data_IF_923616893834
#
_entry.id   IF_923616893834
#
_cell.length_a   1.000
_cell.length_b   1.000
_cell.length_c   1.000
_cell.angle_alpha   90.00
_cell.angle_beta   90.00
_cell.angle_gamma   90.00
#
_symmetry.space_group_name_H-M   'P 1'
#
loop_
_entity.id
_entity.type
_entity.pdbx_description
1 polymer ?
#
# COMPACT_ATOMS: atom_id res chain seq x y z
N UNK A 1 11.27 -17.45 16.48
CA UNK A 1 11.24 -15.81 16.72
C UNK A 1 11.63 -15.46 15.11
N UNK A 2 10.81 -14.48 14.82
CA UNK A 2 11.51 -13.88 13.59
C UNK A 2 12.43 -12.84 14.00
N UNK A 3 13.45 -12.66 12.98
CA UNK A 3 14.86 -12.24 13.41
C UNK A 3 14.70 -10.68 12.26
N UNK A 4 14.90 -9.61 13.05
CA UNK A 4 14.36 -8.25 12.56
C UNK A 4 15.35 -8.08 11.17
N UNK A 5 14.60 -7.88 10.21
CA UNK A 5 15.18 -7.29 8.85
C UNK A 5 16.35 -6.83 8.74
N UNK A 6 17.52 -6.88 8.70
CA UNK A 6 18.65 -5.98 8.48
C UNK A 6 18.61 -5.01 7.14
N UNK A 7 17.95 -3.37 7.35
CA UNK A 7 18.44 -2.82 5.81
C UNK A 7 19.71 -2.83 5.98
N UNK A 8 21.11 -3.07 4.91
CA UNK A 8 21.80 -2.32 5.10
C UNK A 8 21.78 -1.58 3.71
N UNK A 9 21.71 0.04 3.98
CA UNK A 9 21.89 1.12 2.98
C UNK A 9 23.70 1.10 2.64
N UNK A 10 23.85 0.71 1.47
CA UNK A 10 25.41 1.28 1.39
C UNK A 10 24.93 2.58 0.70
N UNK A 11 26.10 3.71 0.88
CA UNK A 11 26.32 4.63 0.67
C UNK A 11 27.32 5.17 -0.50
N UNK A 12 27.74 5.48 -1.27
CA UNK A 12 28.50 5.33 -2.36
C UNK A 12 30.22 6.02 -1.86
N UNK A 13 29.99 6.34 -0.51
CA UNK A 13 31.87 6.94 0.09
C UNK A 13 31.76 6.24 1.12
N UNK A 14 32.07 4.92 1.52
CA UNK A 14 32.97 3.59 2.65
C UNK A 14 32.60 3.65 4.06
N UNK A 15 31.45 4.41 4.18
CA UNK A 15 31.34 4.06 5.97
C UNK A 15 29.85 4.26 5.52
N UNK A 16 29.21 2.58 5.72
CA UNK A 16 28.00 2.51 5.87
C UNK A 16 27.41 2.61 7.24
N UNK A 17 26.89 3.73 7.62
CA UNK A 17 26.15 3.68 8.92
C UNK A 17 24.49 3.80 8.55
N UNK A 18 24.45 2.34 9.57
CA UNK A 18 22.97 2.10 9.82
C UNK A 18 22.63 3.16 10.99
N UNK A 19 21.78 3.51 10.56
CA UNK A 19 20.38 4.87 10.48
C UNK A 19 19.44 3.73 11.60
N UNK A 20 19.50 3.30 12.52
CA UNK A 20 18.52 2.52 13.36
C UNK A 20 17.59 3.78 14.16
N UNK A 21 16.33 4.16 13.33
CA UNK A 21 15.76 5.03 14.11
C UNK A 21 14.96 4.24 14.86
N UNK A 22 14.17 4.41 16.03
CA UNK A 22 13.41 3.75 16.92
C UNK A 22 12.02 3.19 16.20
N UNK A 23 12.08 2.62 15.73
CA UNK A 23 10.56 2.16 15.16
C UNK A 23 9.78 1.84 16.58
N UNK A 24 8.64 2.91 16.55
CA UNK A 24 7.25 2.32 17.57
C UNK A 24 6.41 1.98 16.92
N UNK A 25 5.94 0.83 17.33
CA UNK A 25 4.20 0.19 17.05
C UNK A 25 3.38 1.24 17.84
N UNK A 26 2.69 1.44 16.81
CA UNK A 26 1.30 2.37 17.52
C UNK A 26 0.12 1.83 17.17
N UNK A 27 -0.75 1.40 18.21
CA UNK A 27 -2.10 0.99 18.21
C UNK A 27 -3.16 2.03 17.79
N UNK A 28 -2.85 2.44 17.17
CA UNK A 28 -3.71 3.81 16.60
C UNK A 28 -5.74 3.31 16.46
N UNK A 29 -5.81 2.31 16.40
CA UNK A 29 -7.34 2.00 15.76
C UNK A 29 -8.30 1.80 17.50
N UNK A 30 -7.16 1.08 18.51
CA UNK A 30 -8.12 1.37 19.96
C UNK A 30 -8.14 2.45 20.56
N UNK A 31 -6.66 3.46 20.17
CA UNK A 31 -6.68 4.87 20.25
C UNK A 31 -8.02 5.78 20.02
N UNK A 32 -8.27 5.55 18.35
CA UNK A 32 -9.48 6.05 17.97
C UNK A 32 -10.93 5.69 17.57
N UNK A 33 -11.12 4.37 17.54
CA UNK A 33 -12.12 3.26 17.90
C UNK A 33 -12.22 2.77 19.49
N UNK A 34 -12.65 3.14 20.42
CA UNK A 34 -12.65 2.40 21.50
C UNK A 34 -14.08 1.39 22.00
N UNK A 35 -14.77 1.54 20.61
CA UNK A 35 -15.65 0.66 20.70
C UNK A 35 -15.20 -0.62 19.95
N UNK A 36 -15.30 -1.86 20.15
CA UNK A 36 -15.04 -3.05 19.75
C UNK A 36 -15.94 -3.27 18.22
N UNK A 37 -17.64 -2.99 18.01
CA UNK A 37 -18.28 -2.62 17.17
C UNK A 37 -17.61 -2.13 16.08
N UNK A 38 -16.98 -0.73 16.05
CA UNK A 38 -16.32 0.41 15.18
C UNK A 38 -15.21 -0.55 14.64
N UNK A 39 -14.30 -0.58 15.71
CA UNK A 39 -12.60 -1.53 15.85
C UNK A 39 -13.40 -3.20 13.86
N UNK A 40 -14.54 -3.63 14.47
CA UNK A 40 -14.90 -4.45 13.58
C UNK A 40 -15.55 -3.87 12.49
N UNK A 41 -16.11 -3.06 11.94
CA UNK A 41 -16.66 -2.38 11.18
C UNK A 41 -14.99 -1.87 10.27
N UNK A 42 -14.20 -0.89 10.82
CA UNK A 42 -12.86 -0.76 10.57
C UNK A 42 -12.23 -2.04 10.04
N UNK A 43 -12.31 -3.22 10.32
CA UNK A 43 -11.63 -4.40 9.71
C UNK A 43 -12.22 -4.61 8.40
N UNK A 44 -13.54 -5.08 8.80
CA UNK A 44 -14.68 -5.30 7.39
C UNK A 44 -14.26 -4.53 6.04
N UNK A 45 -14.14 -3.04 6.33
CA UNK A 45 -13.82 -1.99 5.55
C UNK A 45 -12.79 -2.26 4.77
N UNK A 46 -11.18 -2.51 5.68
CA UNK A 46 -10.17 -2.76 5.39
C UNK A 46 -10.16 -3.62 4.60
N UNK A 47 -10.70 -4.95 4.58
CA UNK A 47 -10.65 -6.23 3.86
C UNK A 47 -11.53 -5.76 2.69
N UNK A 48 -12.53 -5.24 2.49
CA UNK A 48 -13.50 -4.74 1.46
C UNK A 48 -12.47 -4.09 0.30
N UNK A 49 -11.69 -2.95 1.02
CA UNK A 49 -10.78 -2.25 0.02
C UNK A 49 -9.52 -2.50 -0.67
N UNK A 50 -9.07 -3.75 0.67
CA UNK A 50 -8.28 -4.66 -0.13
C UNK A 50 -8.26 -5.17 -1.34
N UNK A 51 -9.34 -6.09 -1.10
CA UNK A 51 -9.91 -6.99 -2.41
C UNK A 51 -10.59 -5.97 -3.16
N UNK A 52 -11.30 -5.21 -3.31
CA UNK A 52 -11.69 -4.32 -4.22
C UNK A 52 -10.66 -3.80 -5.05
N UNK A 53 -9.78 -2.85 -4.63
CA UNK A 53 -8.60 -2.66 -5.20
C UNK A 53 -7.56 -3.55 -5.85
N UNK A 54 -7.98 -5.25 -5.28
CA UNK A 54 -6.71 -6.32 -5.91
C UNK A 54 -7.60 -6.26 -7.50
N UNK A 55 -9.08 -6.70 -7.39
CA UNK A 55 -9.63 -6.87 -8.21
C UNK A 55 -9.73 -5.91 -9.62
N UNK A 56 -9.87 -4.18 -9.14
CA UNK A 56 -9.93 -3.41 -10.01
C UNK A 56 -8.20 -3.70 -10.90
N UNK A 57 -7.40 -3.83 -10.26
CA UNK A 57 -6.03 -4.13 -11.21
C UNK A 57 -5.98 -5.39 -11.75
N UNK A 58 -6.88 -6.70 -11.15
CA UNK A 58 -6.92 -7.50 -11.72
C UNK A 58 -7.43 -7.55 -13.36
N UNK A 59 -8.54 -6.78 -13.47
CA UNK A 59 -9.70 -6.40 -14.22
C UNK A 59 -8.82 -5.29 -15.46
N UNK A 60 -8.11 -4.79 -15.00
CA UNK A 60 -7.22 -3.57 -15.30
C UNK A 60 -6.24 -4.59 -16.88
N UNK A 61 -5.65 -5.38 -15.60
CA UNK A 61 -4.62 -6.36 -16.62
C UNK A 61 -5.05 -7.16 -17.62
N UNK A 62 -6.42 -7.40 -17.18
CA UNK A 62 -7.22 -8.34 -18.40
C UNK A 62 -8.02 -7.78 -19.17
N UNK A 63 -7.56 -5.80 -19.00
CA UNK A 63 -8.28 -5.19 -19.98
C UNK A 63 -9.59 -5.67 -20.10
N UNK A 64 -10.50 -5.43 -19.17
CA UNK A 64 -11.95 -5.75 -18.75
C UNK A 64 -12.42 -4.92 -17.61
N UNK A 65 -13.77 -3.67 -18.39
CA UNK A 65 -14.56 -3.66 -18.04
C UNK A 65 -15.63 -4.07 -17.52
N UNK A 66 -16.41 -3.50 -16.29
CA UNK A 66 -17.80 -4.80 -15.80
C UNK A 66 -18.62 -5.39 -16.38
N UNK A 67 -18.73 -4.86 -18.16
CA UNK A 67 -19.61 -5.29 -19.00
C UNK A 67 -19.03 -6.63 -19.91
N UNK A 68 -17.50 -6.11 -19.93
CA UNK A 68 -16.82 -7.79 -20.04
C UNK A 68 -16.40 -8.95 -19.16
N UNK A 69 -16.21 -8.33 -18.15
CA UNK A 69 -16.36 -9.12 -16.68
C UNK A 69 -17.58 -9.75 -16.79
N UNK A 70 -18.67 -9.24 -17.20
CA UNK A 70 -20.24 -9.84 -16.73
C UNK A 70 -20.15 -10.96 -18.23
N UNK A 71 -20.13 -10.59 -19.13
CA UNK A 71 -20.21 -11.28 -20.11
C UNK A 71 -19.30 -12.45 -19.78
N UNK A 72 -17.94 -12.58 -19.50
CA UNK A 72 -17.51 -13.64 -19.11
C UNK A 72 -17.50 -14.32 -18.04
N UNK A 73 -18.04 -14.28 -17.49
CA UNK A 73 -18.99 -14.60 -16.00
C UNK A 73 -20.54 -15.37 -16.14
N UNK A 74 -20.94 -14.72 -17.91
CA UNK A 74 -22.27 -15.59 -18.22
C UNK A 74 -23.73 -14.91 -17.19
N UNK A 75 -23.26 -13.08 -16.18
CA UNK A 75 -23.74 -12.67 -15.77
C UNK A 75 -24.36 -11.33 -15.84
N UNK A 76 -25.20 -10.88 -15.67
CA UNK A 76 -25.76 -9.48 -15.55
C UNK A 76 -24.76 -8.32 -14.84
N UNK A 77 -24.55 -7.20 -15.68
CA UNK A 77 -23.85 -6.21 -15.25
C UNK A 77 -24.24 -5.76 -13.76
N UNK A 78 -25.40 -5.44 -13.83
CA UNK A 78 -26.00 -5.21 -12.39
C UNK A 78 -25.86 -6.18 -11.28
N UNK A 79 -25.81 -7.51 -11.42
CA UNK A 79 -24.94 -8.44 -10.67
C UNK A 79 -23.78 -8.18 -10.43
N UNK A 80 -23.05 -7.95 -11.51
CA UNK A 80 -21.72 -7.95 -11.22
C UNK A 80 -21.54 -6.29 -10.92
N UNK A 81 -21.76 -5.33 -10.63
CA UNK A 81 -22.16 -3.97 -10.28
C UNK A 81 -21.99 -4.31 -8.85
N UNK A 82 -23.23 -5.06 -8.26
CA UNK A 82 -23.53 -5.25 -6.81
C UNK A 82 -22.48 -5.65 -5.93
N UNK A 83 -21.87 -6.91 -6.36
CA UNK A 83 -20.74 -7.71 -6.19
C UNK A 83 -19.42 -6.41 -5.87
N UNK A 84 -19.16 -5.94 -6.93
CA UNK A 84 -17.93 -4.85 -6.60
C UNK A 84 -18.02 -3.59 -5.92
N UNK A 85 -19.59 -3.24 -5.94
CA UNK A 85 -19.97 -2.39 -4.71
C UNK A 85 -19.76 -2.25 -3.97
N UNK A 86 -19.07 -3.51 -2.81
CA UNK A 86 -19.17 -4.09 -1.44
C UNK A 86 -20.82 -3.94 -1.23
N UNK A 87 -21.59 -3.85 -1.42
CA UNK A 87 -22.80 -3.60 -1.00
C UNK A 87 -23.55 -4.99 -0.84
N UNK A 88 -23.14 -5.97 -1.00
CA UNK A 88 -23.09 -7.56 -1.12
C UNK A 88 -22.11 -8.26 -0.36
N UNK A 89 -22.20 -9.21 0.55
CA UNK A 89 -21.38 -10.01 0.74
C UNK A 89 -20.91 -10.89 0.07
N UNK A 90 -19.75 -10.62 -0.77
CA UNK A 90 -19.26 -11.91 -1.35
C UNK A 90 -18.23 -12.97 -1.09
N UNK A 91 -18.85 -14.31 -1.39
CA UNK A 91 -18.63 -15.19 -1.27
C UNK A 91 -16.62 -15.33 -1.58
N UNK A 92 -16.40 -16.39 -1.15
CA UNK A 92 -14.54 -16.36 -1.80
C UNK A 92 -14.79 -17.42 -2.69
N UNK A 93 -15.92 -18.29 -3.14
CA UNK A 93 -16.14 -18.75 -4.66
C UNK A 93 -16.30 -18.25 -5.28
N UNK A 94 -17.13 -16.56 -4.95
CA UNK A 94 -17.43 -15.69 -6.13
C UNK A 94 -16.68 -14.34 -6.38
N UNK A 95 -15.31 -14.26 -5.47
CA UNK A 95 -14.09 -13.52 -5.67
C UNK A 95 -13.39 -14.68 -6.92
N UNK A 96 -13.31 -16.08 -6.94
CA UNK A 96 -12.55 -17.19 -7.53
C UNK A 96 -13.33 -16.82 -8.64
N UNK A 97 -14.25 -16.76 -9.26
CA UNK A 97 -15.12 -16.98 -10.15
C UNK A 97 -14.93 -15.59 -11.13
N UNK A 98 -14.52 -14.39 -9.79
CA UNK A 98 -13.97 -12.71 -10.45
C UNK A 98 -12.59 -13.07 -10.89
N UNK A 99 -11.67 -13.46 -10.11
CA UNK A 99 -10.53 -13.49 -10.62
C UNK A 99 -9.75 -14.70 -11.79
N UNK A 100 -10.59 -16.06 -11.75
CA UNK A 100 -10.85 -16.47 -12.80
C UNK A 100 -11.05 -15.68 -14.32
N UNK A 101 -12.31 -15.20 -14.08
CA UNK A 101 -12.37 -14.22 -15.11
C UNK A 101 -11.25 -13.22 -15.83
N UNK A 102 -11.08 -12.66 -14.67
CA UNK A 102 -9.87 -11.78 -14.82
C UNK A 102 -8.20 -12.58 -15.61
N UNK A 103 -8.34 -13.63 -15.19
CA UNK A 103 -7.53 -15.04 -15.68
C UNK A 103 -6.29 -14.72 -14.64
N UNK A 104 -6.70 -14.08 -12.91
CA UNK A 104 -5.73 -13.88 -12.14
C UNK A 104 -6.42 -15.17 -11.47
N UNK A 105 -5.31 -15.48 -9.96
CA UNK A 105 -5.50 -16.12 -8.91
C UNK A 105 -5.03 -15.67 -7.97
N UNK A 106 -5.29 -16.03 -6.63
CA UNK A 106 -4.65 -15.57 -5.34
C UNK A 106 -3.42 -16.85 -4.94
N UNK A 107 -2.49 -15.99 -5.34
CA UNK A 107 -0.70 -16.50 -4.63
C UNK A 107 -0.73 -16.52 -3.24
N UNK A 108 -0.53 -15.62 -2.92
CA UNK A 108 -0.24 -15.31 -1.53
C UNK A 108 -1.91 -14.30 -0.61
N UNK A 109 -1.62 -14.18 0.70
CA UNK A 109 -2.21 -13.43 1.59
C UNK A 109 -1.24 -13.09 2.66
N UNK A 110 -1.15 -11.91 2.20
CA UNK A 110 -0.21 -10.59 3.35
C UNK A 110 -0.96 -10.16 4.90
N UNK A 111 -1.32 -10.75 5.81
CA UNK A 111 -2.16 -10.75 7.03
C UNK A 111 -1.02 -9.31 8.00
N UNK A 112 -1.40 -8.42 8.50
CA UNK A 112 -1.20 -7.64 9.22
C UNK A 112 -1.86 -7.51 10.89
N UNK A 113 -1.45 -6.75 11.70
CA UNK A 113 -1.80 -6.40 12.99
C UNK A 113 -3.17 -5.70 12.97
N UNK A 114 -4.30 -5.92 13.55
CA UNK A 114 -5.40 -4.61 12.65
C UNK A 114 -5.08 -3.41 13.94
N UNK A 115 -5.23 -1.65 13.25
CA UNK A 115 -4.66 -0.91 13.74
C UNK A 115 -3.55 -0.78 14.15
N UNK A 116 -2.29 -1.53 13.79
CA UNK A 116 -1.02 -1.29 14.05
C UNK A 116 -0.54 -0.43 12.91
N UNK A 117 0.49 0.09 13.56
CA UNK A 117 1.30 1.66 12.28
C UNK A 117 2.57 1.34 13.12
N UNK A 118 3.74 0.83 12.12
CA UNK A 118 4.80 1.59 12.85
C UNK A 118 4.46 2.55 12.10
N UNK A 119 5.01 3.54 13.07
CA UNK A 119 5.89 5.20 13.21
C UNK A 119 7.48 4.62 13.63
N UNK A 120 8.17 4.79 11.59
CA UNK A 120 9.62 5.42 11.92
C UNK A 120 9.49 6.77 12.03
N UNK A 121 10.39 7.27 13.60
CA UNK A 121 10.61 8.97 13.45
C UNK A 121 11.55 8.94 12.71
N UNK A 122 11.42 9.91 12.15
CA UNK A 122 12.18 11.14 11.18
C UNK A 122 12.61 12.40 12.61
N UNK A 123 13.46 11.20 13.57
CA UNK A 123 14.53 11.82 14.36
C UNK A 123 15.77 12.18 13.32
N UNK A 124 15.69 13.42 12.72
CA UNK A 124 17.30 14.38 12.51
C UNK A 124 16.47 15.11 11.18
N UNK A 125 16.06 16.39 11.06
CA UNK A 125 16.18 17.59 10.33
C UNK A 125 18.03 17.25 9.99
N UNK A 126 17.88 16.40 8.69
CA UNK A 126 19.46 16.85 8.53
C UNK A 126 19.52 18.28 7.75
N UNK A 127 20.23 19.35 8.13
CA UNK A 127 20.14 20.70 7.66
C UNK A 127 21.44 20.37 6.68
N UNK A 128 21.45 20.02 5.55
CA UNK A 128 22.37 20.02 4.68
C UNK A 128 22.77 21.36 4.24
N UNK A 129 23.77 21.59 5.05
CA UNK A 129 25.11 22.63 4.96
C UNK A 129 25.07 22.78 3.00
N UNK A 130 23.93 23.51 2.79
CA UNK A 130 24.45 23.81 0.55
C UNK A 130 25.29 25.03 0.70
N UNK A 131 26.83 24.45 0.35
CA UNK A 131 27.75 25.37 0.14
C UNK A 131 27.81 25.82 -0.94
N UNK A 132 26.93 26.91 -1.50
CA UNK A 132 26.59 27.85 -2.95
C UNK A 132 28.43 28.48 -2.92
N UNK A 133 28.51 27.58 -4.25
CA UNK A 133 30.05 27.88 -4.96
C UNK A 133 29.78 29.43 -5.20
N UNK A 134 31.09 30.13 -4.67
CA UNK A 134 31.04 31.51 -4.28
C UNK A 134 31.68 32.07 -6.38
N UNK A 135 30.22 32.48 -6.60
CA UNK A 135 30.59 33.02 -7.92
C UNK A 135 31.84 34.53 -7.86
N UNK A 136 32.86 33.93 -8.10
CA UNK A 136 33.52 34.95 -8.45
C UNK A 136 34.63 34.41 -8.96
N UNK A 137 34.81 33.87 -10.27
CA UNK A 137 35.74 33.80 -11.49
C UNK A 137 35.70 33.17 -13.31
N UNK A 138 34.76 35.02 -13.56
CA UNK A 138 34.89 35.22 -15.10
C UNK A 138 34.78 36.60 -14.99
N UNK A 139 36.44 37.42 -14.86
CA UNK A 139 37.16 37.46 -16.21
C UNK A 139 37.18 39.07 -16.85
N UNK A 140 37.87 39.77 -16.52
CA UNK A 140 37.47 41.24 -17.05
C UNK A 140 38.67 42.15 -17.77
N UNK A 141 39.40 42.06 -18.22
CA UNK A 141 40.59 42.40 -19.24
C UNK A 141 40.04 43.52 -19.96
N UNK A 142 40.35 44.76 -19.58
CA UNK A 142 40.31 46.04 -20.49
C UNK A 142 41.04 47.08 -20.39
N UNK A 143 42.24 47.58 -20.54
CA UNK A 143 42.84 48.46 -21.09
C UNK A 143 44.21 48.21 -19.96
#
# INVERSE_FOLDING_TARGET
>A
MPEPLRIVTTTANGTARAQTGASRTVDWLSEHFPDPKDQREYARQKCVEAIGSALERAMETANLNRVGLAAKLGKSKSQVSRILGGAHNMTLYTLGDLLWACGAEVDDLVLSPLGVVQVVSEDATTRVQVDYPSKNAVGGTVL
#
